data_IF_522855784887
#
_entry.id   IF_522855784887
#
_cell.length_a   1.000
_cell.length_b   1.000
_cell.length_c   1.000
_cell.angle_alpha   90.00
_cell.angle_beta   90.00
_cell.angle_gamma   90.00
#
_symmetry.space_group_name_H-M   'P 1'
#
loop_
_entity.id
_entity.type
_entity.pdbx_description
1 polymer ?
#
# COMPACT_ATOMS: atom_id res chain seq x y z
N UNK A 1 -13.39 2.20 3.84
CA UNK A 1 -13.38 1.66 2.18
C UNK A 1 -11.57 2.06 1.74
N UNK A 2 -11.52 3.38 2.19
CA UNK A 2 -9.87 3.48 2.30
C UNK A 2 -8.94 3.29 2.49
N UNK A 3 -8.55 2.55 3.75
CA UNK A 3 -8.16 2.03 4.71
C UNK A 3 -8.30 0.53 4.29
N UNK A 4 -8.76 0.19 3.75
CA UNK A 4 -8.81 -1.27 3.45
C UNK A 4 -8.72 -1.77 1.99
N UNK A 5 -8.55 -0.54 1.21
CA UNK A 5 -8.12 -0.46 -0.17
C UNK A 5 -6.41 -0.33 0.07
N UNK A 6 -6.14 0.69 0.60
CA UNK A 6 -4.75 0.20 1.09
C UNK A 6 -3.97 -0.50 1.76
N UNK A 7 -4.52 -0.92 2.43
CA UNK A 7 -3.61 -2.62 3.40
C UNK A 7 -4.03 -3.58 2.48
N UNK A 8 -5.05 -3.77 1.69
CA UNK A 8 -4.90 -5.00 0.91
C UNK A 8 -3.79 -4.71 0.00
N UNK A 9 -3.88 -3.27 -0.37
CA UNK A 9 -2.79 -3.23 -1.72
C UNK A 9 -1.18 -3.23 -0.99
N UNK A 10 -0.82 -2.63 0.10
CA UNK A 10 0.38 -3.57 0.67
C UNK A 10 0.52 -4.83 0.93
N UNK A 11 -0.72 -5.55 1.18
CA UNK A 11 -0.18 -7.02 1.47
C UNK A 11 0.34 -7.56 -0.26
N UNK A 12 -1.09 -7.31 -0.60
CA UNK A 12 -0.88 -7.77 -2.63
C UNK A 12 0.85 -7.60 -3.04
N UNK A 13 1.47 -6.22 -2.17
CA UNK A 13 2.59 -5.64 -3.10
C UNK A 13 3.52 -5.93 -2.39
N UNK A 14 3.60 -6.77 -1.02
CA UNK A 14 4.41 -7.08 -0.29
C UNK A 14 5.77 -7.78 -1.29
N UNK A 15 6.59 -7.54 -1.10
CA UNK A 15 7.97 -8.21 -1.74
C UNK A 15 8.89 -8.97 -0.59
N UNK A 16 8.67 -10.23 -0.74
CA UNK A 16 9.36 -11.02 -0.36
C UNK A 16 11.18 -11.30 -0.53
N UNK A 17 11.75 -11.08 0.33
CA UNK A 17 13.47 -11.11 -0.02
C UNK A 17 13.78 -12.88 0.15
N UNK A 18 13.81 -13.34 -0.48
CA UNK A 18 14.51 -14.77 0.15
C UNK A 18 15.66 -14.90 -0.98
N UNK A 19 17.08 -15.18 0.02
CA UNK A 19 18.06 -15.50 -0.20
C UNK A 19 18.80 -16.68 -1.40
N UNK A 20 19.25 -16.69 -2.18
CA UNK A 20 19.71 -17.05 -3.46
C UNK A 20 20.37 -18.32 -2.69
N UNK A 21 20.30 -19.23 -3.09
CA UNK A 21 20.53 -20.63 -2.52
C UNK A 21 20.47 -21.23 -1.12
N UNK A 22 18.74 -20.58 -0.75
CA UNK A 22 18.81 -20.97 0.54
C UNK A 22 18.07 -22.74 0.89
N UNK A 23 18.36 -23.34 1.64
CA UNK A 23 17.60 -24.53 2.36
C UNK A 23 17.15 -24.22 3.46
N UNK A 24 16.06 -25.16 2.90
CA UNK A 24 15.54 -25.46 4.51
C UNK A 24 15.64 -25.73 5.41
N UNK A 25 15.90 -25.54 6.86
CA UNK A 25 16.17 -26.27 8.05
C UNK A 25 15.32 -27.03 8.49
N UNK A 26 15.55 -28.26 8.74
CA UNK A 26 14.74 -29.24 9.10
C UNK A 26 14.55 -29.50 10.33
N UNK A 27 16.07 -29.34 11.37
CA UNK A 27 16.06 -29.36 12.59
C UNK A 27 16.99 -28.81 13.04
N UNK A 28 17.44 -28.04 14.20
CA UNK A 28 18.56 -27.57 14.76
C UNK A 28 18.95 -28.47 15.73
N UNK A 29 19.99 -28.68 16.37
CA UNK A 29 20.39 -29.38 17.37
C UNK A 29 21.76 -28.54 18.16
N UNK A 30 21.58 -27.60 18.98
CA UNK A 30 22.39 -26.65 19.42
C UNK A 30 23.33 -27.63 20.24
N UNK A 31 23.29 -28.84 21.12
CA UNK A 31 24.07 -29.30 21.62
C UNK A 31 24.78 -30.35 20.90
N UNK A 32 24.90 -30.63 19.96
CA UNK A 32 24.77 -31.16 18.96
C UNK A 32 26.21 -30.54 17.81
N UNK A 33 25.84 -28.94 17.85
CA UNK A 33 26.42 -27.94 16.77
C UNK A 33 25.90 -28.58 15.30
N UNK A 34 24.65 -29.24 15.35
CA UNK A 34 24.48 -29.87 14.05
C UNK A 34 22.71 -29.20 13.33
N UNK A 35 22.88 -28.88 11.91
CA UNK A 35 22.07 -28.57 11.05
C UNK A 35 21.32 -29.37 10.69
N UNK A 36 19.69 -30.25 10.30
CA UNK A 36 19.74 -30.91 9.31
C UNK A 36 18.80 -29.78 8.08
N UNK A 37 19.14 -30.16 7.04
CA UNK A 37 18.60 -29.45 5.64
C UNK A 37 18.18 -30.29 5.25
N UNK A 38 17.34 -30.10 4.35
CA UNK A 38 16.37 -30.45 2.63
C UNK A 38 17.37 -30.75 1.76
N UNK A 39 17.41 -31.92 1.34
CA UNK A 39 17.17 -31.91 -0.35
C UNK A 39 19.25 -32.59 -0.14
N UNK A 40 19.93 -32.79 -1.17
CA UNK A 40 21.38 -32.47 -0.94
C UNK A 40 21.93 -31.34 -0.69
N UNK A 41 23.00 -31.52 -0.58
CA UNK A 41 23.66 -30.33 -0.53
C UNK A 41 24.39 -29.45 -1.32
N UNK A 42 23.87 -28.37 -0.80
CA UNK A 42 23.89 -26.65 -2.45
C UNK A 42 25.50 -26.92 -2.76
N UNK A 43 26.30 -27.52 -3.10
CA UNK A 43 27.66 -27.41 -3.33
C UNK A 43 28.64 -27.04 -2.56
N UNK A 44 27.91 -27.70 -1.12
CA UNK A 44 28.73 -26.34 0.46
C UNK A 44 29.92 -27.10 0.74
N UNK A 45 30.94 -26.54 1.18
CA UNK A 45 32.24 -27.63 0.72
C UNK A 45 32.69 -27.27 2.46
N UNK A 46 33.43 -28.32 2.87
CA UNK A 46 34.36 -27.55 4.39
C UNK A 46 34.63 -26.30 4.25
N UNK A 47 34.58 -25.48 5.35
CA UNK A 47 35.66 -24.53 5.31
C UNK A 47 34.00 -22.83 4.37
N UNK A 48 32.99 -23.42 4.20
CA UNK A 48 31.99 -22.07 3.94
C UNK A 48 30.98 -21.86 4.75
N UNK A 49 31.05 -20.35 4.66
CA UNK A 49 30.49 -19.37 5.66
C UNK A 49 28.61 -19.07 5.08
N UNK A 50 28.27 -20.22 6.36
CA UNK A 50 26.02 -19.69 6.27
C UNK A 50 25.73 -18.43 6.83
N UNK A 51 24.73 -18.27 6.82
CA UNK A 51 23.89 -17.40 7.38
C UNK A 51 22.73 -18.61 7.63
N UNK A 52 22.04 -18.76 9.39
CA UNK A 52 21.32 -18.94 9.10
C UNK A 52 20.07 -17.64 9.43
N UNK A 53 19.53 -17.81 8.85
CA UNK A 53 18.27 -17.21 9.90
C UNK A 53 16.38 -17.43 9.38
N UNK A 54 15.83 -17.39 10.49
CA UNK A 54 14.65 -18.00 10.69
C UNK A 54 14.48 -18.27 11.73
N UNK A 55 13.14 -17.88 12.65
CA UNK A 55 12.58 -18.25 13.69
C UNK A 55 12.20 -17.17 14.54
N UNK A 56 10.71 -17.42 15.26
CA UNK A 56 10.44 -16.07 16.21
C UNK A 56 11.36 -15.08 17.25
N UNK A 57 12.31 -15.92 17.52
CA UNK A 57 13.50 -15.32 18.01
C UNK A 57 14.86 -15.41 17.59
N UNK A 58 15.15 -15.64 16.43
CA UNK A 58 16.83 -16.30 15.78
C UNK A 58 17.50 -14.66 15.67
N UNK A 59 17.90 -14.64 16.59
CA UNK A 59 19.28 -13.75 16.48
C UNK A 59 19.91 -14.20 14.72
N UNK A 60 20.26 -13.57 13.91
CA UNK A 60 20.85 -14.65 12.19
C UNK A 60 21.90 -14.55 12.76
N UNK A 61 22.87 -16.04 12.86
CA UNK A 61 24.32 -16.53 13.05
C UNK A 61 25.01 -17.01 12.32
N UNK A 62 25.91 -16.17 12.15
CA UNK A 62 26.89 -16.74 10.60
C UNK A 62 27.30 -17.70 11.59
N UNK A 63 27.50 -18.92 10.59
CA UNK A 63 27.20 -20.26 11.00
C UNK A 63 28.87 -20.68 9.95
N UNK A 64 30.05 -21.07 10.24
CA UNK A 64 31.10 -22.33 9.42
C UNK A 64 31.02 -23.15 9.35
N UNK A 65 30.63 -24.05 8.44
CA UNK A 65 30.76 -25.23 8.05
C UNK A 65 31.67 -26.58 8.26
N UNK A 66 32.03 -27.37 9.44
CA UNK A 66 33.16 -28.08 9.90
C UNK A 66 33.22 -29.22 9.12
N UNK A 67 32.06 -30.08 8.78
CA UNK A 67 31.17 -31.13 7.87
C UNK A 67 30.02 -31.57 7.23
N UNK A 68 30.01 -31.95 6.21
CA UNK A 68 28.83 -32.48 5.78
C UNK A 68 28.31 -33.64 5.30
N UNK A 69 27.94 -34.25 5.51
CA UNK A 69 27.18 -35.86 5.63
C UNK A 69 25.89 -35.28 5.21
N UNK A 70 25.17 -36.39 3.94
CA UNK A 70 24.12 -36.72 3.63
C UNK A 70 23.50 -37.98 4.52
N UNK A 71 22.31 -37.57 4.94
CA UNK A 71 21.45 -38.39 5.81
C UNK A 71 20.01 -38.30 5.29
N UNK A 72 19.05 -39.37 5.91
CA UNK A 72 17.49 -38.93 5.49
C UNK A 72 17.05 -38.72 6.54
N UNK A 73 16.42 -38.01 6.55
CA UNK A 73 15.37 -37.42 7.47
C UNK A 73 13.96 -37.62 7.49
N UNK A 74 13.15 -38.00 8.32
CA UNK A 74 11.72 -38.85 7.73
C UNK A 74 11.29 -38.97 6.34
N UNK A 75 12.22 -39.86 5.72
CA UNK A 75 12.21 -40.42 4.68
C UNK A 75 12.43 -39.77 3.16
N UNK A 76 12.77 -38.27 3.42
CA UNK A 76 13.36 -38.03 2.24
C UNK A 76 15.47 -37.67 2.61
N UNK A 77 15.41 -37.49 1.47
CA UNK A 77 16.75 -37.22 1.36
C UNK A 77 17.35 -35.59 1.93
N UNK A 78 18.59 -35.96 2.98
CA UNK A 78 18.45 -34.53 3.54
C UNK A 78 19.93 -34.14 4.18
N UNK A 79 20.36 -33.35 4.19
CA UNK A 79 22.08 -33.30 4.65
C UNK A 79 22.24 -32.90 6.35
N UNK A 80 22.97 -33.85 6.89
CA UNK A 80 23.34 -33.06 8.08
C UNK A 80 25.19 -32.23 7.83
N UNK A 81 24.64 -31.17 8.72
CA UNK A 81 25.94 -30.10 8.33
C UNK A 81 26.62 -29.88 9.96
N UNK A 82 27.77 -30.00 10.39
CA UNK A 82 28.19 -30.11 11.65
C UNK A 82 29.03 -28.92 11.43
N UNK A 83 28.48 -27.66 12.05
CA UNK A 83 29.03 -26.50 12.32
C UNK A 83 29.33 -25.76 13.53
N UNK A 84 30.40 -24.46 13.06
CA UNK A 84 30.70 -23.79 14.56
C UNK A 84 29.67 -22.23 14.72
N UNK A 85 29.87 -21.61 15.50
CA UNK A 85 28.85 -20.50 15.51
C UNK A 85 27.63 -20.25 15.61
N UNK A 86 26.90 -22.00 15.87
CA UNK A 86 25.67 -21.97 16.39
C UNK A 86 25.17 -21.27 17.61
N UNK A 87 24.03 -20.16 17.66
CA UNK A 87 23.64 -19.77 19.14
C UNK A 87 22.73 -20.53 19.49
N UNK A 88 22.76 -20.52 21.06
CA UNK A 88 21.80 -22.15 21.52
C UNK A 88 20.22 -21.71 21.15
N UNK A 89 19.86 -20.82 20.49
CA UNK A 89 18.41 -21.44 19.84
C UNK A 89 18.01 -22.43 19.25
N UNK A 90 16.94 -23.78 19.51
CA UNK A 90 16.96 -24.56 18.87
C UNK A 90 15.46 -24.14 18.18
N UNK A 91 15.61 -23.16 17.28
CA UNK A 91 14.17 -22.78 16.32
C UNK A 91 14.02 -23.89 15.42
N UNK A 92 13.21 -24.61 15.38
CA UNK A 92 13.34 -25.63 14.19
C UNK A 92 13.04 -25.37 12.99
N UNK A 93 12.55 -23.74 12.96
CA UNK A 93 12.36 -23.31 11.71
C UNK A 93 12.95 -22.22 10.96
N UNK A 94 13.92 -22.35 10.41
CA UNK A 94 14.48 -21.32 9.26
C UNK A 94 15.28 -21.69 7.98
N UNK A 95 15.88 -20.90 7.32
CA UNK A 95 16.44 -21.02 6.23
C UNK A 95 18.52 -20.78 6.47
N UNK A 96 18.85 -21.47 5.69
CA UNK A 96 20.31 -21.58 5.47
C UNK A 96 20.85 -21.07 4.18
N UNK A 97 21.55 -19.74 4.05
CA UNK A 97 21.78 -19.12 3.03
C UNK A 97 23.05 -19.00 3.07
N UNK A 98 24.14 -19.06 1.75
CA UNK A 98 25.44 -18.66 1.69
C UNK A 98 25.47 -17.72 1.51
N UNK A 99 27.19 -17.51 2.26
CA UNK A 99 27.36 -16.03 2.52
C UNK A 99 28.92 -15.84 2.01
N UNK A 100 28.95 -14.30 0.78
CA UNK A 100 30.42 -14.45 -0.06
C UNK A 100 31.10 -13.74 0.93
N UNK A 101 32.30 -13.21 1.19
CA UNK A 101 33.12 -12.51 1.31
C UNK A 101 33.47 -11.52 1.20
N UNK A 102 33.26 -10.24 1.26
CA UNK A 102 33.48 -8.87 1.04
C UNK A 102 35.28 -8.43 0.81
N UNK A 103 35.41 -8.53 -0.55
CA UNK A 103 37.33 -8.36 -0.71
C UNK A 103 37.75 -6.71 -0.66
N UNK A 104 37.22 -6.12 -1.22
CA UNK A 104 37.40 -4.57 -1.59
C UNK A 104 36.31 -3.74 -1.58
N UNK A 105 36.31 -2.41 -0.85
CA UNK A 105 35.40 -1.38 -1.54
C UNK A 105 36.32 0.21 -2.05
N UNK A 106 35.86 0.54 -3.19
CA UNK A 106 36.00 1.47 -4.05
C UNK A 106 35.15 2.61 -3.39
N UNK A 107 35.32 3.00 -2.76
CA UNK A 107 34.79 5.07 -3.12
C UNK A 107 35.20 5.62 -4.44
N UNK A 108 34.69 5.17 -5.47
CA UNK A 108 34.85 6.34 -5.90
C UNK A 108 33.52 7.39 -6.06
N UNK A 109 34.12 8.69 -6.36
CA UNK A 109 33.44 9.76 -6.40
C UNK A 109 31.73 10.01 -5.91
N UNK A 110 31.28 9.11 -6.54
CA UNK A 110 29.45 9.00 -6.82
C UNK A 110 28.68 7.77 -6.11
N UNK A 111 28.86 6.42 -5.78
CA UNK A 111 28.57 5.28 -6.07
C UNK A 111 29.37 4.74 -5.02
N UNK A 112 28.91 4.18 -3.74
CA UNK A 112 30.05 3.02 -3.68
C UNK A 112 29.86 1.79 -3.89
N UNK A 113 30.72 1.18 -4.30
CA UNK A 113 30.93 -0.30 -4.94
C UNK A 113 31.87 -1.20 -3.98
N UNK A 114 30.87 -2.41 -4.05
CA UNK A 114 31.64 -3.80 -3.12
C UNK A 114 32.11 -4.97 -4.33
N UNK A 115 33.29 -5.42 -3.91
CA UNK A 115 33.73 -6.59 -5.15
C UNK A 115 33.34 -7.95 -3.93
N UNK A 116 32.09 -9.18 -4.56
CA UNK A 116 32.14 -9.94 -4.25
C UNK A 116 33.05 -10.95 -5.05
N UNK A 117 33.81 -12.00 -3.35
CA UNK A 117 34.02 -12.98 -4.29
C UNK A 117 33.35 -13.89 -4.50
N UNK A 118 33.23 -14.67 -5.83
CA UNK A 118 32.67 -15.61 -6.42
C UNK A 118 31.65 -15.68 -7.82
N UNK A 119 31.91 -16.41 -8.77
CA UNK A 119 31.60 -16.35 -9.84
C UNK A 119 29.59 -16.40 -10.15
N UNK A 120 28.75 -16.47 -9.31
CA UNK A 120 27.83 -16.79 -9.62
C UNK A 120 26.74 -15.75 -8.59
N UNK A 121 26.44 -14.65 -9.25
CA UNK A 121 25.16 -14.11 -8.63
C UNK A 121 24.19 -13.65 -9.55
N UNK A 122 23.11 -14.36 -10.30
CA UNK A 122 21.97 -14.03 -11.24
C UNK A 122 21.40 -12.97 -10.38
N UNK A 123 22.08 -11.80 -9.88
CA UNK A 123 21.68 -10.55 -8.99
C UNK A 123 20.99 -9.82 -10.42
N UNK A 124 19.96 -9.08 -9.86
CA UNK A 124 19.87 -8.09 -10.80
C UNK A 124 19.86 -6.66 -9.99
N UNK A 125 19.69 -5.08 -10.85
CA UNK A 125 19.75 -4.12 -9.85
C UNK A 125 18.01 -3.79 -9.65
N UNK A 126 17.66 -4.79 -9.32
CA UNK A 126 16.30 -5.00 -8.41
C UNK A 126 16.63 -5.78 -7.06
N UNK A 127 17.59 -6.31 -7.13
CA UNK A 127 18.12 -7.35 -5.83
C UNK A 127 18.83 -6.82 -4.76
N UNK A 128 18.68 -6.93 -3.25
CA UNK A 128 19.14 -6.62 -2.40
C UNK A 128 20.28 -7.48 -1.61
N UNK A 129 21.19 -6.88 -1.05
CA UNK A 129 22.15 -7.37 -0.35
C UNK A 129 22.29 -7.86 0.86
N UNK A 130 22.43 -8.19 1.51
CA UNK A 130 22.22 -8.35 3.38
C UNK A 130 23.54 -8.51 3.52
N UNK A 131 24.04 -7.31 3.74
CA UNK A 131 25.60 -7.40 5.05
C UNK A 131 25.10 -7.70 5.88
N UNK A 132 26.52 -8.87 6.30
CA UNK A 132 26.47 -9.71 7.87
C UNK A 132 27.59 -9.25 8.44
N UNK A 133 27.53 -8.82 9.83
CA UNK A 133 28.92 -8.18 10.19
C UNK A 133 28.23 -9.00 11.64
N UNK A 134 29.62 -10.31 12.22
CA UNK A 134 29.45 -10.64 13.19
C UNK A 134 28.89 -9.41 14.97
N UNK A 135 29.83 -8.48 14.89
CA UNK A 135 29.71 -7.58 16.01
C UNK A 135 28.88 -6.69 15.62
N UNK A 136 29.03 -5.63 14.95
CA UNK A 136 28.02 -4.47 14.34
C UNK A 136 26.52 -4.43 13.80
N UNK A 137 26.44 -6.23 13.72
CA UNK A 137 24.89 -6.57 13.01
C UNK A 137 24.20 -6.59 11.11
N UNK A 138 23.22 -6.35 11.40
CA UNK A 138 23.00 -6.78 10.10
C UNK A 138 22.51 -5.19 8.98
N UNK A 139 23.09 -5.16 7.96
CA UNK A 139 22.66 -4.14 6.95
C UNK A 139 21.98 -4.37 5.93
N UNK A 140 21.13 -4.24 4.78
CA UNK A 140 20.30 -4.67 4.01
C UNK A 140 20.51 -3.47 3.13
N UNK A 141 21.00 -3.41 1.85
CA UNK A 141 21.74 -2.25 0.80
C UNK A 141 20.71 -2.86 -0.45
N UNK A 142 20.03 -1.92 -1.34
CA UNK A 142 20.12 -1.98 -2.40
C UNK A 142 20.74 -2.09 -3.49
N UNK A 143 20.75 -3.14 -4.85
CA UNK A 143 21.63 -3.04 -5.75
C UNK A 143 21.60 -1.97 -6.85
N UNK A 144 22.70 -0.97 -7.40
CA UNK A 144 22.41 0.38 -7.93
C UNK A 144 23.00 -1.02 -9.85
N UNK A 145 23.97 -0.95 -9.64
CA UNK A 145 24.43 -1.84 -11.23
C UNK A 145 25.36 -3.17 -10.78
N UNK A 146 25.42 -4.08 -11.50
CA UNK A 146 26.76 -5.29 -11.53
C UNK A 146 27.34 -5.10 -12.83
N UNK A 147 28.72 -5.28 -12.55
CA UNK A 147 29.78 -5.31 -13.55
C UNK A 147 30.57 -6.81 -13.00
N UNK A 148 30.38 -7.78 -14.00
CA UNK A 148 30.77 -9.05 -13.52
C UNK A 148 32.24 -9.35 -14.28
N UNK A 149 33.36 -9.06 -13.80
CA UNK A 149 34.75 -9.31 -14.26
C UNK A 149 35.15 -10.56 -14.07
N UNK A 150 36.10 -11.37 -14.96
CA UNK A 150 36.47 -12.47 -14.31
C UNK A 150 36.82 -13.18 -13.26
N UNK A 151 36.12 -14.04 -12.26
CA UNK A 151 36.72 -14.49 -11.03
C UNK A 151 35.55 -13.34 -9.99
N UNK A 152 35.34 -12.24 -10.11
CA UNK A 152 34.52 -11.32 -9.27
C UNK A 152 33.40 -10.40 -9.66
N UNK A 153 32.68 -10.55 -8.56
CA UNK A 153 31.30 -9.79 -9.46
C UNK A 153 31.50 -8.28 -8.43
N UNK A 154 31.54 -7.32 -9.02
CA UNK A 154 31.74 -5.53 -9.03
C UNK A 154 30.28 -5.29 -8.43
N UNK A 155 30.26 -4.78 -7.50
CA UNK A 155 27.89 -4.59 -7.06
C UNK A 155 28.52 -3.05 -6.65
N UNK A 156 27.82 -2.66 -7.68
CA UNK A 156 27.35 -1.03 -7.46
C UNK A 156 26.01 -0.99 -6.37
N UNK A 157 26.11 -0.37 -5.11
CA UNK A 157 24.94 -0.35 -4.12
C UNK A 157 23.95 1.12 -4.31
N UNK A 158 23.00 1.39 -4.12
CA UNK A 158 22.17 2.29 -4.15
C UNK A 158 22.24 3.28 -3.04
N UNK A 159 22.40 3.16 -1.84
CA UNK A 159 22.86 3.86 -1.05
C UNK A 159 24.19 3.80 -0.50
N UNK A 160 24.91 4.94 0.61
CA UNK A 160 26.08 5.26 1.05
C UNK A 160 26.33 4.02 2.18
N UNK A 161 27.71 3.36 1.93
CA UNK A 161 27.89 2.23 2.66
C UNK A 161 28.67 2.77 4.29
N UNK A 162 28.27 2.62 5.02
CA UNK A 162 28.99 3.14 6.32
C UNK A 162 30.12 1.88 6.15
N UNK A 163 31.57 2.23 5.84
CA UNK A 163 32.90 1.35 6.07
C UNK A 163 32.73 0.02 6.06
N UNK A 164 32.27 -0.77 5.00
CA UNK A 164 32.90 -1.96 5.24
C UNK A 164 34.49 -2.61 4.53
N UNK A 165 34.42 -3.34 6.23
CA UNK A 165 36.04 -3.81 6.19
C UNK A 165 35.64 -5.05 5.78
N UNK A 166 36.83 -6.12 5.80
CA UNK A 166 36.58 -7.38 5.39
C UNK A 166 36.36 -8.69 6.23
N UNK A 167 35.71 -8.11 7.10
CA UNK A 167 34.88 -9.08 8.38
C UNK A 167 33.48 -9.05 7.39
N UNK A 168 33.02 -7.87 6.58
CA UNK A 168 31.57 -8.16 6.63
C UNK A 168 31.48 -9.34 5.27
N UNK A 169 30.02 -10.14 5.82
CA UNK A 169 29.85 -10.84 4.39
C UNK A 169 28.77 -10.69 4.12
N UNK A 170 28.52 -10.71 2.37
CA UNK A 170 27.12 -10.02 1.87
C UNK A 170 26.58 -11.61 1.36
N UNK A 171 24.86 -11.49 1.47
CA UNK A 171 24.23 -12.45 1.28
C UNK A 171 23.30 -11.67 0.68
N UNK A 172 23.33 -12.16 -0.99
CA UNK A 172 22.73 -11.90 -1.68
C UNK A 172 21.21 -12.54 -1.82
N UNK A 173 20.09 -11.42 -2.00
CA UNK A 173 18.50 -11.74 -1.64
C UNK A 173 17.55 -11.47 -2.47
N UNK A 174 17.18 -12.52 -3.10
CA UNK A 174 16.34 -12.17 -5.10
C UNK A 174 14.92 -12.01 -4.08
N UNK A 175 14.69 -10.62 -5.22
CA UNK A 175 12.90 -10.48 -4.89
C UNK A 175 12.23 -11.18 -5.45
N UNK A 176 11.59 -11.68 -4.74
CA UNK A 176 10.27 -12.58 -4.59
C UNK A 176 8.82 -11.62 -5.14
N UNK A 177 8.29 -11.06 -5.99
CA UNK A 177 7.49 -10.27 -5.83
C UNK A 177 5.99 -11.54 -6.03
N UNK A 178 4.84 -10.82 -4.86
CA UNK A 178 3.74 -11.90 -4.62
C UNK A 178 2.99 -12.43 -5.52
N UNK A 179 1.98 -10.49 -6.26
CA UNK A 179 1.75 -10.71 -7.06
C UNK A 179 2.09 -9.70 -8.23
N UNK A 180 1.69 -9.19 -9.25
CA UNK A 180 2.05 -8.18 -10.09
C UNK A 180 0.87 -7.14 -10.21
N UNK A 181 1.51 -5.87 -10.37
CA UNK A 181 1.00 -5.11 -10.03
C UNK A 181 -0.53 -4.74 -10.25
N UNK A 182 -0.75 -4.74 -11.89
CA UNK A 182 -2.20 -4.81 -12.47
C UNK A 182 -3.15 -5.70 -11.75
N UNK A 183 -2.21 -6.71 -11.42
CA UNK A 183 -3.38 -7.98 -10.99
C UNK A 183 -3.70 -7.34 -9.49
N UNK A 184 -3.26 -6.91 -8.65
CA UNK A 184 -2.96 -6.51 -7.36
C UNK A 184 -4.43 -4.89 -7.21
N UNK A 185 -3.69 -3.97 -8.09
CA UNK A 185 -4.69 -2.54 -8.13
C UNK A 185 -6.05 -3.10 -8.82
N UNK A 186 -5.92 -4.22 -10.00
CA UNK A 186 -7.58 -4.76 -10.05
C UNK A 186 -8.41 -5.65 -8.88
N UNK A 187 -7.63 -6.61 -8.05
CA UNK A 187 -8.37 -7.00 -7.29
C UNK A 187 -8.74 -6.21 -5.92
N UNK A 188 -8.13 -4.83 -5.95
CA UNK A 188 -8.43 -4.27 -4.78
C UNK A 188 -9.79 -3.34 -5.14
N UNK A 189 -9.47 -2.91 -6.37
CA UNK A 189 -10.96 -2.37 -7.30
C UNK A 189 -11.90 -3.21 -7.13
N UNK A 190 -11.80 -4.60 -7.24
CA UNK A 190 -12.99 -5.67 -7.45
C UNK A 190 -13.37 -6.01 -6.11
N UNK A 191 -12.76 -5.75 -4.88
CA UNK A 191 -13.03 -5.83 -3.47
C UNK A 191 -13.95 -4.88 -3.25
N UNK A 192 -13.60 -3.63 -3.60
CA UNK A 192 -14.39 -2.13 -3.22
C UNK A 192 -15.50 -2.69 -3.82
N UNK A 193 -15.98 -2.75 -5.06
CA UNK A 193 -17.25 -3.36 -6.09
C UNK A 193 -18.02 -4.19 -5.42
N UNK A 194 -17.20 -5.40 -5.14
CA UNK A 194 -18.25 -6.31 -4.36
C UNK A 194 -18.72 -5.88 -2.85
N UNK A 195 -18.24 -5.36 -2.07
CA UNK A 195 -18.73 -4.49 -0.89
C UNK A 195 -19.39 -3.44 -1.20
N UNK A 196 -19.25 -2.57 -2.24
CA UNK A 196 -20.57 -1.81 -2.93
C UNK A 196 -22.04 -2.50 -3.19
N UNK A 197 -21.85 -3.96 -4.03
CA UNK A 197 -22.99 -4.94 -4.22
C UNK A 197 -23.56 -5.25 -2.78
N UNK A 198 -22.49 -5.68 -1.96
CA UNK A 198 -23.13 -5.82 -0.34
C UNK A 198 -23.98 -5.03 0.63
N UNK A 199 -22.95 -3.62 0.72
CA UNK A 199 -24.07 -2.63 1.05
C UNK A 199 -25.29 -2.24 0.08
N UNK A 200 -25.63 -2.11 -1.21
CA UNK A 200 -26.54 -2.02 -2.02
C UNK A 200 -27.65 -2.81 -1.42
N UNK A 201 -27.68 -4.26 -1.84
CA UNK A 201 -28.12 -5.83 -1.12
C UNK A 201 -28.47 -5.58 0.05
N UNK A 202 -27.82 -5.34 1.33
CA UNK A 202 -28.81 -5.24 2.59
C UNK A 202 -29.55 -3.73 2.60
N UNK A 203 -29.05 -2.77 1.55
CA UNK A 203 -30.08 -1.40 1.71
C UNK A 203 -31.29 -1.71 1.17
N UNK A 204 -31.31 -2.61 0.02
CA UNK A 204 -32.67 -2.58 -0.61
C UNK A 204 -33.06 -4.28 -0.50
N UNK A 205 -32.97 -5.10 -0.39
CA UNK A 205 -33.30 -6.36 -0.02
C UNK A 205 -33.94 -6.65 1.55
N UNK A 206 -32.86 -6.37 2.20
CA UNK A 206 -32.97 -6.40 3.63
C UNK A 206 -34.01 -4.94 4.27
N UNK A 207 -34.08 -3.89 3.93
CA UNK A 207 -34.59 -2.88 3.56
C UNK A 207 -33.63 -2.35 4.75
N UNK A 208 -32.55 -2.19 5.32
CA UNK A 208 -31.82 -1.76 6.24
C UNK A 208 -31.45 -0.71 6.01
N UNK A 209 -31.65 0.50 7.00
CA UNK A 209 -31.11 2.26 6.91
C UNK A 209 -29.70 2.10 6.62
N UNK A 210 -29.73 3.03 5.74
CA UNK A 210 -28.51 3.27 4.34
C UNK A 210 -27.18 3.84 5.94
N UNK A 211 -27.62 4.41 6.99
CA UNK A 211 -26.61 4.82 7.27
C UNK A 211 -26.06 3.63 8.91
N UNK A 212 -26.93 2.67 8.83
CA UNK A 212 -26.65 2.37 9.97
C UNK A 212 -25.83 0.67 8.96
N UNK A 213 -26.02 0.67 7.92
CA UNK A 213 -24.92 -0.23 6.69
C UNK A 213 -23.77 0.40 7.02
N UNK A 214 -23.36 1.91 6.68
CA UNK A 214 -22.63 1.82 6.26
C UNK A 214 -21.24 2.39 7.73
N UNK A 215 -21.62 2.63 9.00
CA UNK A 215 -21.86 3.15 9.96
C UNK A 215 -20.58 1.72 10.39
N UNK A 216 -21.77 0.67 10.48
CA UNK A 216 -21.35 -0.84 10.79
C UNK A 216 -19.82 -1.47 9.77
N UNK A 217 -20.48 -0.61 8.62
CA UNK A 217 -19.45 -0.95 7.24
C UNK A 217 -18.04 -0.64 8.08
N UNK A 218 -17.58 0.75 8.73
CA UNK A 218 -16.51 1.52 8.89
C UNK A 218 -16.10 0.71 10.11
N UNK A 219 -16.50 0.77 11.14
CA UNK A 219 -15.86 -0.34 11.93
C UNK A 219 -15.61 -1.58 10.86
N UNK A 220 -16.41 -2.34 10.79
CA UNK A 220 -16.02 -3.64 10.51
C UNK A 220 -15.09 -3.82 9.43
N UNK A 221 -15.10 -3.12 8.38
CA UNK A 221 -13.53 -2.92 7.50
C UNK A 221 -13.02 -1.74 7.90
N UNK A 222 -12.47 -1.47 9.20
CA UNK A 222 -11.54 -0.81 9.74
C UNK A 222 -11.07 -1.87 10.79
N UNK A 223 -11.92 -2.68 11.29
CA UNK A 223 -11.12 -4.05 12.08
C UNK A 223 -10.64 -5.16 11.76
N UNK A 224 -11.19 -5.40 10.01
CA UNK A 224 -10.58 -6.05 9.50
C UNK A 224 -8.87 -5.40 8.75
N UNK A 225 -9.06 -4.69 8.43
CA UNK A 225 -7.63 -3.44 7.83
C UNK A 225 -6.67 -3.71 9.41
N UNK A 226 -6.94 -3.58 10.42
CA UNK A 226 -6.11 -3.36 11.36
C UNK A 226 -5.95 -5.11 11.79
N UNK A 227 -6.54 -6.05 11.44
CA UNK A 227 -6.30 -7.67 12.03
C UNK A 227 -5.56 -7.91 10.76
N UNK A 228 -5.60 -7.91 9.63
CA UNK A 228 -4.79 -8.01 8.40
C UNK A 228 -3.36 -7.58 8.40
N UNK A 229 -3.29 -6.61 9.22
CA UNK A 229 -1.31 -6.40 9.36
C UNK A 229 -1.10 -5.88 10.71
N UNK A 230 -1.41 -6.91 11.77
CA UNK A 230 -1.48 -7.00 13.33
C UNK A 230 -1.40 -5.78 13.90
N UNK A 231 -2.27 -4.63 13.12
CA UNK A 231 -2.31 -3.26 14.14
C UNK A 231 -0.90 -2.51 13.66
N UNK A 232 0.10 -2.98 12.66
CA UNK A 232 1.34 -2.21 12.30
C UNK A 232 1.33 -1.16 10.76
N UNK A 233 1.46 -0.57 11.18
CA UNK A 233 2.01 0.71 10.02
C UNK A 233 2.94 -0.77 9.28
N UNK A 234 2.51 -0.29 7.56
CA UNK A 234 2.60 -1.31 6.72
C UNK A 234 2.77 -0.27 5.56
N UNK A 235 4.06 -0.52 4.65
CA UNK A 235 4.10 0.04 3.15
C UNK A 235 4.82 -0.59 2.25
N UNK A 236 4.84 0.09 1.04
CA UNK A 236 5.24 -0.59 0.19
C UNK A 236 6.59 -0.61 -0.34
N UNK A 237 7.58 0.58 0.70
CA UNK A 237 9.43 0.18 0.44
C UNK A 237 9.13 0.95 -1.18
N UNK A 238 10.20 1.06 -1.43
CA UNK A 238 10.94 1.72 -1.88
C UNK A 238 10.99 1.08 -3.61
N UNK A 239 10.46 0.05 -3.43
CA UNK A 239 10.76 -1.15 -4.67
C UNK A 239 9.65 -0.59 -5.91
N UNK A 240 9.06 -0.09 -5.63
CA UNK A 240 7.65 0.64 -6.60
C UNK A 240 7.97 2.16 -6.69
N UNK A 241 8.84 2.63 -6.58
CA UNK A 241 9.30 3.97 -6.69
C UNK A 241 9.18 4.27 -8.20
N UNK A 242 10.10 3.60 -8.74
CA UNK A 242 9.86 3.60 -10.14
C UNK A 242 8.78 3.19 -11.34
N UNK A 243 7.72 2.87 -10.60
CA UNK A 243 6.66 1.94 -11.46
C UNK A 243 5.01 2.92 -10.96
N UNK A 244 5.15 2.50 -9.95
CA UNK A 244 3.34 3.09 -9.17
C UNK A 244 3.59 4.81 -8.28
N UNK A 245 5.32 4.96 -8.08
CA UNK A 245 5.36 6.54 -7.35
C UNK A 245 4.97 7.51 -8.09
N UNK A 246 5.22 7.48 -9.92
CA UNK A 246 4.75 8.44 -10.47
C UNK A 246 3.55 8.53 -10.49
N UNK A 247 2.45 7.52 -10.30
CA UNK A 247 0.97 7.61 -10.50
C UNK A 247 0.82 8.59 -9.43
N UNK A 248 1.19 8.74 -8.15
CA UNK A 248 0.89 10.03 -7.09
C UNK A 248 1.77 10.53 -6.95
N UNK A 249 2.90 10.09 -6.87
CA UNK A 249 3.82 12.05 -6.51
C UNK A 249 4.16 12.32 -7.81
N UNK A 250 4.43 11.66 -9.00
CA UNK A 250 5.29 12.23 -10.05
C UNK A 250 4.09 13.48 -10.71
N UNK A 251 4.87 14.04 -11.29
CA UNK A 251 4.53 15.60 -11.90
C UNK A 251 4.92 15.19 -13.86
N UNK A 252 3.90 15.70 -14.19
CA UNK A 252 4.14 16.41 -15.53
C UNK A 252 4.29 17.30 -15.85
N UNK A 253 6.32 17.89 -15.69
CA UNK A 253 6.36 19.27 -15.97
C UNK A 253 5.94 19.67 -17.45
N UNK A 254 6.03 21.04 -17.04
CA UNK A 254 5.11 22.18 -18.27
C UNK A 254 6.45 23.08 -18.39
N UNK A 255 7.35 23.13 -16.81
CA UNK A 255 8.40 24.32 -17.50
C UNK A 255 9.06 23.27 -16.31
N UNK A 256 10.63 23.73 -16.46
CA UNK A 256 12.02 23.50 -15.19
C UNK A 256 11.08 23.70 -13.64
N UNK A 257 10.56 24.23 -13.53
CA UNK A 257 9.57 24.68 -12.61
C UNK A 257 8.94 24.35 -12.14
N UNK A 258 7.58 24.14 -12.99
CA UNK A 258 6.25 23.86 -13.05
C UNK A 258 6.25 22.74 -13.35
N UNK A 259 5.45 21.63 -12.84
CA UNK A 259 4.57 20.42 -13.01
C UNK A 259 3.43 20.29 -12.80
N UNK A 260 2.53 19.66 -13.05
CA UNK A 260 1.25 19.62 -12.98
C UNK A 260 1.15 18.11 -12.27
N UNK A 261 1.01 17.47 -10.95
CA UNK A 261 1.02 16.20 -10.31
C UNK A 261 -0.62 15.11 -11.38
N UNK A 262 0.58 13.88 -11.39
CA UNK A 262 -0.40 12.75 -11.80
C UNK A 262 -1.81 12.86 -11.18
N UNK A 263 -2.06 12.67 -10.21
CA UNK A 263 -3.44 12.42 -9.30
C UNK A 263 -4.51 13.61 -9.89
N UNK A 264 -4.16 14.42 -10.37
CA UNK A 264 -4.75 15.92 -11.10
C UNK A 264 -5.38 15.56 -12.10
N UNK A 265 -4.83 14.73 -13.18
CA UNK A 265 -5.22 14.22 -14.33
C UNK A 265 -6.46 13.12 -14.31
N UNK A 266 -6.08 12.30 -12.70
CA UNK A 266 -7.18 11.23 -12.53
C UNK A 266 -8.18 11.59 -11.95
N UNK A 267 -8.08 13.08 -10.98
CA UNK A 267 -9.22 13.31 -10.67
C UNK A 267 -10.32 13.72 -12.12
N UNK A 268 -9.33 14.53 -12.64
CA UNK A 268 -10.04 15.32 -13.72
C UNK A 268 -10.69 14.01 -15.01
N UNK A 269 -10.15 12.96 -14.83
CA UNK A 269 -10.74 12.07 -15.75
C UNK A 269 -11.66 10.85 -15.00
N UNK A 270 -11.94 10.99 -13.59
CA UNK A 270 -12.88 11.08 -12.70
C UNK A 270 -14.05 11.63 -12.85
N UNK A 271 -13.63 13.11 -12.67
CA UNK A 271 -14.53 14.19 -12.58
C UNK A 271 -15.28 14.58 -14.47
N UNK A 272 -14.79 13.83 -15.79
CA UNK A 272 -15.34 13.97 -16.79
C UNK A 272 -15.97 12.74 -16.61
N UNK A 273 -15.68 11.62 -16.63
CA UNK A 273 -16.78 10.16 -16.60
C UNK A 273 -17.50 10.46 -15.44
N UNK A 274 -17.59 10.67 -14.18
CA UNK A 274 -18.16 11.21 -13.42
C UNK A 274 -19.80 12.18 -13.75
N UNK A 275 -19.15 13.12 -14.79
CA UNK A 275 -19.95 14.53 -15.46
C UNK A 275 -21.37 13.47 -16.62
N UNK A 276 -20.26 12.36 -17.06
CA UNK A 276 -20.50 12.33 -18.77
C UNK A 276 -21.51 10.91 -18.02
N UNK A 277 -21.37 10.04 -17.21
CA UNK A 277 -22.26 9.40 -16.38
C UNK A 277 -23.81 10.28 -15.93
N UNK A 278 -23.47 11.33 -15.12
CA UNK A 278 -24.39 11.28 -14.41
C UNK A 278 -25.80 12.79 -15.35
N UNK A 279 -24.85 13.43 -16.35
CA UNK A 279 -25.53 14.00 -17.63
C UNK A 279 -25.92 13.19 -18.86
N UNK A 280 -25.29 12.58 -19.38
CA UNK A 280 -25.31 11.85 -20.74
C UNK A 280 -25.65 10.63 -20.61
N UNK A 281 -26.29 9.90 -19.41
CA UNK A 281 -26.79 8.70 -19.45
C UNK A 281 -27.75 8.32 -19.26
N UNK A 282 -28.89 7.22 -19.27
CA UNK A 282 -30.15 7.15 -18.82
C UNK A 282 -29.92 6.80 -17.31
N UNK A 283 -28.87 5.84 -16.94
CA UNK A 283 -29.02 5.68 -15.37
C UNK A 283 -28.21 6.91 -14.94
N UNK A 284 -27.56 8.09 -14.94
CA UNK A 284 -27.46 8.88 -14.27
C UNK A 284 -28.84 10.04 -14.10
N UNK A 285 -29.84 9.97 -14.80
CA UNK A 285 -31.09 11.04 -15.15
C UNK A 285 -32.03 9.69 -13.74
N UNK A 286 -31.77 8.66 -13.65
CA UNK A 286 -32.31 7.66 -13.11
C UNK A 286 -32.10 7.91 -11.76
N UNK A 287 -30.47 8.25 -11.45
CA UNK A 287 -29.97 8.38 -10.17
C UNK A 287 -30.87 9.73 -9.37
N UNK A 288 -30.74 10.51 -10.81
CA UNK A 288 -31.25 11.82 -10.02
C UNK A 288 -32.75 11.94 -9.59
N UNK A 289 -33.53 11.72 -10.55
CA UNK A 289 -34.87 11.18 -10.23
C UNK A 289 -35.24 10.39 -8.68
N UNK A 290 -34.47 9.62 -8.33
CA UNK A 290 -34.56 8.54 -7.30
C UNK A 290 -34.03 9.29 -6.03
N UNK A 291 -33.30 10.06 -6.47
CA UNK A 291 -32.80 11.24 -5.10
C UNK A 291 -33.91 12.35 -4.95
N UNK A 292 -34.77 12.83 -5.79
CA UNK A 292 -35.32 13.67 -5.92
C UNK A 292 -37.19 13.13 -4.97
N UNK A 293 -37.32 11.63 -5.63
CA UNK A 293 -38.60 11.46 -5.21
C UNK A 293 -38.52 9.86 -5.09
N UNK A 294 -38.64 9.17 -4.49
CA UNK A 294 -38.30 7.38 -4.81
C UNK A 294 -39.24 7.05 -5.20
N UNK A 295 -40.32 7.10 -4.40
CA UNK A 295 -41.72 6.73 -4.72
C UNK A 295 -42.45 7.15 -6.04
N UNK A 296 -42.06 8.65 -6.76
CA UNK A 296 -42.61 8.90 -7.98
C UNK A 296 -41.48 8.24 -8.85
N UNK A 297 -40.42 7.60 -8.69
CA UNK A 297 -39.14 7.19 -9.60
C UNK A 297 -39.63 6.16 -9.71
N UNK A 298 -40.57 4.81 -8.51
CA UNK A 298 -40.64 3.31 -8.13
C UNK A 298 -42.19 3.75 -9.63
N UNK A 299 -43.02 4.96 -9.36
CA UNK A 299 -44.50 4.66 -9.80
C UNK A 299 -43.97 4.89 -11.68
N UNK A 300 -42.54 5.43 -11.84
CA UNK A 300 -41.93 5.99 -12.81
C UNK A 300 -41.69 4.82 -14.09
N UNK A 301 -41.90 3.66 -12.92
CA UNK A 301 -41.29 2.40 -13.69
C UNK A 301 -39.61 2.29 -13.40
N UNK A 302 -39.40 3.39 -12.67
CA UNK A 302 -37.95 2.34 -12.86
C UNK A 302 -37.49 1.98 -11.21
N UNK A 303 -36.41 0.80 -11.48
CA UNK A 303 -35.89 -0.02 -10.59
C UNK A 303 -35.34 0.72 -9.19
N UNK A 304 -36.26 1.18 -8.50
CA UNK A 304 -35.41 1.87 -7.41
C UNK A 304 -34.11 1.34 -6.78
N UNK A 305 -34.35 0.10 -6.51
CA UNK A 305 -33.42 -0.91 -5.90
C UNK A 305 -32.28 -1.35 -6.39
N UNK A 306 -32.18 -1.35 -7.70
CA UNK A 306 -30.78 -1.66 -9.05
C UNK A 306 -30.39 -0.36 -8.93
N UNK A 307 -30.91 0.91 -8.84
CA UNK A 307 -29.87 2.27 -8.69
C UNK A 307 -29.40 2.48 -7.65
N UNK A 308 -30.08 2.23 -6.33
CA UNK A 308 -29.32 2.13 -5.29
C UNK A 308 -28.36 1.39 -4.92
N UNK A 309 -28.63 -0.42 -5.34
CA UNK A 309 -26.84 -0.77 -5.91
C UNK A 309 -26.21 -0.37 -6.36
N UNK A 310 -26.36 0.25 -7.60
CA UNK A 310 -25.72 0.69 -8.49
C UNK A 310 -24.66 1.85 -8.16
N UNK A 311 -25.52 2.86 -7.25
CA UNK A 311 -24.81 3.44 -6.53
C UNK A 311 -23.95 3.15 -5.46
N UNK A 312 -24.00 2.02 -4.65
CA UNK A 312 -23.32 1.78 -3.87
C UNK A 312 -21.99 1.26 -4.38
N UNK A 313 -22.14 0.54 -5.37
CA UNK A 313 -20.91 -0.20 -6.52
C UNK A 313 -20.32 0.95 -6.96
N UNK A 314 -20.38 2.67 -7.49
CA UNK A 314 -19.71 3.35 -7.89
C UNK A 314 -19.07 4.22 -6.71
N UNK A 315 -19.77 4.41 -5.77
CA UNK A 315 -19.00 5.01 -4.37
C UNK A 315 -17.93 4.19 -4.07
N UNK A 316 -17.77 3.10 -3.54
CA UNK A 316 -17.09 2.12 -3.33
C UNK A 316 -15.81 1.54 -4.07
N UNK A 317 -16.50 1.40 -4.90
CA UNK A 317 -15.17 1.50 -6.36
C UNK A 317 -14.28 2.72 -6.55
N UNK A 318 -14.95 4.21 -6.31
CA UNK A 318 -14.41 5.09 -6.62
C UNK A 318 -13.06 5.24 -5.16
N UNK A 319 -14.12 5.23 -4.04
CA UNK A 319 -13.36 5.09 -2.55
C UNK A 319 -11.95 4.09 -2.52
N UNK A 320 -11.97 2.86 -3.62
CA UNK A 320 -11.25 2.12 -3.42
C UNK A 320 -9.99 2.36 -4.21
N UNK A 321 -10.17 3.31 -5.53
CA UNK A 321 -8.98 3.86 -6.01
C UNK A 321 -8.72 5.41 -5.67
N UNK A 322 -9.07 5.69 -4.81
CA UNK A 322 -8.70 6.80 -3.87
C UNK A 322 -7.67 6.36 -2.85
N UNK A 323 -8.03 5.39 -2.09
CA UNK A 323 -7.37 4.57 -1.26
C UNK A 323 -6.55 3.92 -1.35
N UNK A 324 -6.38 3.50 -2.93
CA UNK A 324 -4.95 3.21 -3.62
C UNK A 324 -4.37 4.46 -3.71
N UNK A 325 -4.35 5.55 -4.39
CA UNK A 325 -3.88 6.59 -4.98
C UNK A 325 -3.24 7.32 -3.11
N UNK A 326 -4.19 7.06 -2.41
CA UNK A 326 -3.48 7.62 -1.08
C UNK A 326 -2.24 7.01 -0.26
N UNK A 327 -2.64 5.89 -0.97
CA UNK A 327 -1.78 4.23 -0.03
C UNK A 327 -0.31 4.93 -0.82
N UNK A 328 -0.46 4.95 -2.58
CA UNK A 328 0.53 5.47 -2.86
C UNK A 328 1.42 6.54 -2.84
N UNK A 329 0.35 7.85 -2.32
CA UNK A 329 1.67 8.70 -1.84
C UNK A 329 1.80 9.09 -0.73
N UNK A 330 1.52 8.06 0.39
CA UNK A 330 1.82 7.91 1.50
C UNK A 330 2.82 7.30 1.97
N UNK A 331 3.17 6.45 1.45
CA UNK A 331 3.91 4.97 1.16
C UNK A 331 4.12 4.30 2.66
N UNK A 332 2.92 4.85 3.36
CA UNK A 332 2.53 4.47 4.92
C UNK A 332 1.16 4.32 5.70
N UNK A 333 1.50 3.23 5.52
CA UNK A 333 -0.63 3.52 5.80
C UNK A 333 -0.63 2.49 7.33
N UNK A 334 -1.10 3.06 8.34
CA UNK A 334 -1.46 2.73 9.65
C UNK A 334 -2.99 2.79 9.68
N UNK A 335 -3.19 1.46 9.95
CA UNK A 335 -4.34 0.93 10.15
C UNK A 335 -5.36 1.63 10.97
N UNK A 336 -4.93 2.38 12.28
CA UNK A 336 -5.60 2.86 12.93
C UNK A 336 -5.63 4.17 12.89
N UNK A 337 -5.07 5.44 11.66
CA UNK A 337 -5.32 6.28 11.46
C UNK A 337 -5.49 7.06 10.02
N UNK A 338 -5.19 5.72 9.25
CA UNK A 338 -5.01 6.04 7.91
C UNK A 338 -6.84 6.15 7.17
N UNK A 339 -7.61 7.59 6.63
CA UNK A 339 -8.20 8.15 6.40
C UNK A 339 -9.16 8.42 7.28
N UNK A 340 -9.32 8.35 8.07
CA UNK A 340 -9.81 8.83 9.23
C UNK A 340 -10.70 10.00 8.91
N UNK A 341 -11.85 9.97 9.32
CA UNK A 341 -12.76 11.46 8.90
C UNK A 341 -13.04 11.90 7.38
N UNK A 342 -12.21 10.91 6.38
CA UNK A 342 -12.43 11.15 4.93
C UNK A 342 -13.86 10.88 4.40
N UNK A 343 -14.88 10.39 5.48
CA UNK A 343 -15.94 9.92 5.51
C UNK A 343 -16.76 10.99 5.96
N UNK A 344 -16.66 12.38 6.61
CA UNK A 344 -16.68 13.48 6.90
C UNK A 344 -16.79 14.71 5.79
N UNK A 345 -15.15 14.86 5.86
CA UNK A 345 -14.65 15.87 4.60
C UNK A 345 -15.31 15.21 3.19
N UNK A 346 -15.16 14.04 3.24
CA UNK A 346 -15.95 13.84 1.44
C UNK A 346 -17.70 14.21 1.23
N UNK A 347 -18.43 14.12 2.08
CA UNK A 347 -19.64 14.74 2.51
C UNK A 347 -19.59 16.21 2.78
N UNK A 348 -18.94 16.46 3.73
CA UNK A 348 -18.59 17.98 3.55
C UNK A 348 -18.36 19.00 2.41
N UNK A 349 -17.66 18.53 1.74
CA UNK A 349 -16.61 18.90 0.50
C UNK A 349 -17.65 19.20 -0.60
N UNK A 350 -18.67 17.98 -0.77
CA UNK A 350 -20.21 17.67 -1.44
C UNK A 350 -21.08 18.82 -0.95
N UNK A 351 -21.42 18.66 -0.57
CA UNK A 351 -22.38 19.92 0.11
C UNK A 351 -22.06 21.02 0.27
N UNK A 352 -20.69 21.56 0.62
CA UNK A 352 -19.83 22.83 0.08
C UNK A 352 -20.06 23.24 -1.43
N UNK A 353 -20.02 21.80 -2.25
CA UNK A 353 -19.63 21.79 -3.42
C UNK A 353 -21.33 22.20 -4.49
N UNK A 354 -22.54 22.00 -3.60
CA UNK A 354 -24.17 22.74 -4.06
C UNK A 354 -24.82 21.16 -4.09
N UNK A 355 -23.83 19.95 -3.76
CA UNK A 355 -25.09 18.89 -3.26
C UNK A 355 -25.94 18.74 -2.62
N UNK A 356 -27.40 18.81 -2.81
CA UNK A 356 -27.78 18.17 -1.90
C UNK A 356 -28.26 17.40 -0.79
N UNK A 357 -28.10 17.33 0.34
CA UNK A 357 -28.28 16.23 1.49
C UNK A 357 -29.99 15.66 1.43
N UNK A 358 -30.76 16.24 0.40
CA UNK A 358 -31.88 15.59 0.80
C UNK A 358 -31.98 14.69 -0.93
N UNK A 359 -30.83 14.46 -1.56
CA UNK A 359 -30.61 13.85 -2.69
C UNK A 359 -31.49 14.86 -4.07
N UNK A 360 -30.86 14.16 -5.07
CA UNK A 360 -31.46 14.37 -6.07
C UNK A 360 -31.32 15.82 -7.06
N UNK A 361 -29.98 16.50 -6.42
CA UNK A 361 -29.94 17.79 -6.93
C UNK A 361 -27.90 17.82 -6.44
N UNK A 362 -27.26 18.62 -7.68
CA UNK A 362 -26.02 18.80 -7.58
C UNK A 362 -24.81 18.50 -8.89
N UNK A 363 -23.82 19.01 -8.86
CA UNK A 363 -22.92 19.16 -10.27
C UNK A 363 -21.82 18.87 -9.78
N UNK A 364 -21.47 17.76 -10.83
CA UNK A 364 -19.40 17.77 -10.69
C UNK A 364 -18.71 18.30 -10.91
N UNK A 365 -18.99 19.49 -11.41
CA UNK A 365 -17.87 20.72 -11.35
C UNK A 365 -18.15 21.50 -9.81
N UNK A 366 -19.17 21.47 -9.19
CA UNK A 366 -19.43 21.98 -7.56
C UNK A 366 -18.94 21.55 -6.71
N UNK A 367 -18.67 19.98 -6.90
CA UNK A 367 -18.57 19.08 -6.01
C UNK A 367 -16.56 19.50 -6.31
N UNK A 368 -15.91 19.10 -7.18
CA UNK A 368 -14.51 19.04 -7.92
C UNK A 368 -13.91 20.51 -6.79
N UNK A 369 -14.88 21.78 -7.21
CA UNK A 369 -14.47 23.08 -6.07
C UNK A 369 -14.59 22.95 -4.69
N UNK A 370 -15.48 22.42 -4.23
CA UNK A 370 -15.80 21.89 -3.04
C UNK A 370 -14.80 20.92 -2.35
N UNK A 371 -14.41 19.79 -3.28
CA UNK A 371 -13.08 19.39 -3.01
C UNK A 371 -11.69 20.07 -2.73
N UNK A 372 -11.51 20.77 -3.76
CA UNK A 372 -10.44 21.62 -3.52
C UNK A 372 -10.49 22.47 -2.64
N UNK A 373 -11.54 23.19 -2.20
CA UNK A 373 -11.72 23.60 -1.10
C UNK A 373 -11.07 23.53 0.34
N UNK A 374 -12.54 22.04 0.45
CA UNK A 374 -11.33 21.54 1.62
C UNK A 374 -9.86 20.67 1.94
N UNK A 375 -9.57 20.41 0.47
CA UNK A 375 -8.36 20.64 0.84
C UNK A 375 -7.16 21.36 0.94
N UNK A 376 -7.47 22.58 0.46
CA UNK A 376 -6.55 23.82 0.49
C UNK A 376 -7.25 23.92 1.75
N UNK A 377 -8.09 24.39 2.68
CA UNK A 377 -8.04 24.62 3.74
C UNK A 377 -7.58 23.80 4.95
N UNK A 378 -7.50 22.68 5.12
CA UNK A 378 -6.75 21.73 5.82
C UNK A 378 -5.11 21.84 5.44
N UNK A 379 -4.99 21.85 4.35
CA UNK A 379 -3.24 22.30 3.91
C UNK A 379 -3.06 24.01 4.71
N UNK A 380 -3.99 24.62 4.42
CA UNK A 380 -3.42 25.94 5.06
C UNK A 380 -3.50 25.97 7.06
N UNK A 381 -4.40 25.57 7.45
CA UNK A 381 -4.20 25.15 8.88
C UNK A 381 -2.74 24.45 9.11
N UNK A 382 -2.71 23.55 8.23
CA UNK A 382 -1.06 22.96 8.64
C UNK A 382 -0.03 23.84 8.50
N UNK A 383 0.17 24.43 7.62
CA UNK A 383 0.77 25.62 7.06
C UNK A 383 0.62 26.47 8.12
N UNK A 384 -0.02 27.23 8.78
CA UNK A 384 -0.39 28.43 9.98
C UNK A 384 0.05 27.60 11.00
N UNK A 385 0.83 26.49 10.92
CA UNK A 385 0.87 25.85 12.25
C UNK A 385 0.03 26.01 13.48
N UNK A 386 -1.27 25.86 13.57
CA UNK A 386 -2.38 25.75 14.51
C UNK A 386 -2.41 24.65 14.57
N UNK A 387 -2.60 24.15 16.29
CA UNK A 387 -2.23 23.11 16.95
C UNK A 387 -3.39 22.14 16.16
N UNK A 388 -3.01 21.14 16.00
CA UNK A 388 -3.90 19.47 15.35
C UNK A 388 -5.25 19.23 16.24
N UNK A 389 -5.03 19.58 17.20
CA UNK A 389 -6.26 19.25 18.00
C UNK A 389 -7.37 20.56 18.11
N UNK A 390 -7.45 21.81 17.41
CA UNK A 390 -8.04 22.68 16.89
C UNK A 390 -8.87 22.73 15.31
N UNK A 391 -8.33 21.54 14.63
CA UNK A 391 -8.14 21.38 13.12
C UNK A 391 -9.79 21.07 12.70
N UNK A 392 -10.39 19.52 13.51
CA UNK A 392 -11.81 19.50 13.49
C UNK A 392 -12.34 20.79 13.75
N UNK A 393 -12.07 21.56 14.93
CA UNK A 393 -13.33 22.76 15.30
C UNK A 393 -13.31 23.80 14.17
N UNK A 394 -12.11 24.31 13.70
CA UNK A 394 -12.18 24.69 12.19
C UNK A 394 -12.66 24.74 10.94
N UNK A 395 -12.50 23.46 10.77
CA UNK A 395 -13.02 22.43 9.96
C UNK A 395 -14.62 22.63 9.81
N UNK A 396 -14.91 21.86 11.18
CA UNK A 396 -16.51 21.95 11.42
C UNK A 396 -17.07 23.17 11.50
N UNK A 397 -16.86 24.40 11.43
CA UNK A 397 -16.95 25.57 11.76
C UNK A 397 -17.30 26.18 10.80
N UNK A 398 -16.19 26.21 9.34
CA UNK A 398 -16.54 26.41 7.91
C UNK A 398 -17.44 26.02 7.28
N UNK A 399 -17.75 24.62 7.39
CA UNK A 399 -18.53 23.90 6.82
C UNK A 399 -19.56 24.39 7.22
N UNK A 400 -20.11 24.89 8.39
CA UNK A 400 -21.41 25.19 9.16
C UNK A 400 -21.91 26.56 8.73
N UNK A 401 -20.45 27.32 8.49
CA UNK A 401 -20.90 28.76 7.51
C UNK A 401 -21.36 28.18 6.40
N UNK A 402 -20.48 27.70 5.63
CA UNK A 402 -20.69 27.26 4.51
C UNK A 402 -22.03 26.89 4.31
N UNK A 403 -22.59 25.81 4.67
CA UNK A 403 -24.16 25.39 4.84
C UNK A 403 -25.16 26.07 5.06
N UNK A 404 -24.64 27.05 5.95
CA UNK A 404 -25.85 28.33 6.50
C UNK A 404 -26.05 29.32 5.48
N UNK A 405 -24.99 29.75 4.60
CA UNK A 405 -24.82 30.86 3.72
C UNK A 405 -25.39 30.24 2.28
N UNK A 406 -25.27 28.69 2.31
CA UNK A 406 -26.04 28.11 0.80
C UNK A 406 -27.49 27.88 0.97
N UNK A 407 -27.87 27.34 2.04
CA UNK A 407 -29.41 27.41 2.56
C UNK A 407 -29.84 28.53 2.92
N UNK A 408 -29.46 29.71 3.53
CA UNK A 408 -29.86 31.17 2.97
C UNK A 408 -30.45 31.48 1.66
N UNK A 409 -29.43 31.70 1.25
CA UNK A 409 -29.01 31.68 -0.85
C UNK A 409 -30.02 31.13 -1.42
N UNK A 410 -30.79 29.91 -1.11
CA UNK A 410 -31.47 29.18 -1.72
C UNK A 410 -32.66 29.46 -1.30
N UNK A 411 -32.86 29.59 0.00
CA UNK A 411 -34.57 30.23 0.60
C UNK A 411 -34.64 31.71 -0.31
N UNK A 412 -33.52 32.54 -0.03
CA UNK A 412 -33.95 33.82 -0.91
C UNK A 412 -34.25 33.85 -2.05
N UNK A 413 -33.55 33.00 -2.70
CA UNK A 413 -33.87 32.69 -4.07
C UNK A 413 -35.56 32.09 -4.41
N UNK A 414 -35.51 31.49 -3.95
CA UNK A 414 -36.80 30.43 -4.26
C UNK A 414 -38.16 31.35 -3.71
N UNK A 415 -37.55 32.16 -2.48
CA UNK A 415 -39.02 33.55 -2.44
C UNK A 415 -38.80 34.46 -3.57
N UNK A 416 -37.76 34.62 -3.61
CA UNK A 416 -37.81 35.67 -5.22
C UNK A 416 -38.40 35.70 -6.28
N UNK A 417 -38.32 34.33 -6.63
CA UNK A 417 -39.32 32.88 -7.51
C UNK A 417 -41.07 33.41 -7.74
N UNK A 418 -41.17 32.94 -6.11
CA UNK A 418 -42.67 33.27 -5.87
C UNK A 418 -43.19 34.01 -5.96
N UNK A 419 -42.37 35.57 -5.38
CA UNK A 419 -43.09 37.31 -5.53
C UNK A 419 -42.81 37.44 -7.42
N UNK A 420 -42.23 37.00 -8.00
CA UNK A 420 -41.95 37.37 -9.28
C UNK A 420 -43.25 36.26 -10.20
N UNK A 421 -43.75 35.42 -10.15
CA UNK A 421 -45.12 34.31 -10.53
C UNK A 421 -45.71 34.97 -9.98
N UNK A 422 -46.25 35.63 -8.47
CA UNK A 422 -47.21 36.41 -8.01
C UNK A 422 -47.22 37.42 -8.51
N UNK A 423 -46.79 38.21 -9.06
CA UNK A 423 -47.27 39.49 -9.93
C UNK A 423 -47.15 39.22 -11.22
#
# INVERSE_FOLDING_TARGET
>A
MVCLSACFLTIFLKVDYLPFEGQNVLKVEPDASTIIVEGQSLGVSEGDNLRYYGGRRARSSLVKVTASEETVFNGAKATKLTVEGLAGNSDDRGTLARVHAVQATSKQADSSSVTLSGQHTNLAARDRITFVHPKSGLADLGVASILVVEGSTKVALSDELVSVDEAWFAMPVERKQRMPILLALGLVVGIGLVLGLFHGLLVTQLKLQPFVVTLCGLLFYRGISRWSVDDQTVGMGNEYDSSLAPLASGKFAISPEFGIPYPFFILILVAVLAAVFLNRTIYGRYMLALGRNEEAARLSGINTSKMTIIAYIICTGLAAVGGILFAIDSNSVAPSSFGNFFELYAIAAAVLGGCSLRGGEGGILGVVIGTAVMQTLYNLIVLMKISDTLEFAIIGAVILIGVIADEVIKRVVAQRRQSQSAG
#
